data_IF_768243001740
#
_entry.id   IF_768243001740
#
_cell.length_a   1.000
_cell.length_b   1.000
_cell.length_c   1.000
_cell.angle_alpha   90.00
_cell.angle_beta   90.00
_cell.angle_gamma   90.00
#
_symmetry.space_group_name_H-M   'P 1'
#
loop_
_entity.id
_entity.type
_entity.pdbx_description
1 polymer ?
#
# COMPACT_ATOMS: atom_id res chain seq x y z
N UNK A 1 10.37 -14.09 -9.95
CA UNK A 1 9.24 -13.54 -10.26
C UNK A 1 9.44 -12.95 -9.24
N UNK A 2 9.35 -11.37 -9.31
CA UNK A 2 8.94 -10.27 -8.74
C UNK A 2 8.33 -10.57 -8.34
N UNK A 3 8.24 -10.21 -6.61
CA UNK A 3 7.23 -10.22 -5.90
C UNK A 3 6.36 -8.44 -5.76
N UNK A 4 5.13 -8.69 -6.01
CA UNK A 4 4.42 -7.60 -5.52
C UNK A 4 4.14 -6.63 -4.52
N UNK A 5 4.31 -5.04 -4.40
CA UNK A 5 4.10 -4.38 -3.08
C UNK A 5 3.19 -3.56 -3.46
N UNK A 6 2.17 -3.33 -2.64
CA UNK A 6 1.18 -1.82 -2.73
C UNK A 6 1.60 -1.27 -2.09
N UNK A 7 2.05 -0.24 -2.70
CA UNK A 7 2.46 0.66 -1.55
C UNK A 7 1.24 2.02 -1.26
N UNK A 8 0.47 2.59 -0.31
CA UNK A 8 -0.51 3.10 0.07
C UNK A 8 -0.09 4.27 0.64
N UNK A 9 -0.01 5.60 0.38
CA UNK A 9 0.32 6.70 0.47
C UNK A 9 0.36 7.75 -0.43
N UNK A 10 -0.07 9.22 0.25
CA UNK A 10 -0.67 10.01 -0.79
C UNK A 10 -0.01 10.93 -0.67
N UNK A 11 1.11 11.12 -0.32
CA UNK A 11 2.24 12.37 -0.48
C UNK A 11 3.48 11.52 -1.86
N UNK A 12 3.46 12.13 -2.85
CA UNK A 12 3.95 11.61 -4.19
C UNK A 12 5.35 11.12 -3.85
N UNK A 13 6.29 11.98 -3.03
CA UNK A 13 7.11 12.19 -2.38
C UNK A 13 8.14 11.03 -1.73
N UNK A 14 6.87 10.56 -0.92
CA UNK A 14 7.25 9.70 -0.20
C UNK A 14 7.40 8.26 -0.88
N UNK A 15 5.96 8.00 -1.49
CA UNK A 15 5.49 7.02 -2.69
C UNK A 15 7.03 6.78 -3.62
N UNK A 16 7.28 7.81 -4.43
CA UNK A 16 8.14 7.44 -5.10
C UNK A 16 9.58 7.18 -4.65
N UNK A 17 9.82 7.67 -3.34
CA UNK A 17 10.76 7.34 -2.69
C UNK A 17 11.13 5.67 -2.54
N UNK A 18 10.03 5.34 -1.84
CA UNK A 18 9.42 3.90 -1.93
C UNK A 18 9.43 3.58 -2.51
N UNK A 19 8.71 3.47 -3.56
CA UNK A 19 9.45 2.83 -4.56
C UNK A 19 10.71 2.81 -5.38
N UNK A 20 10.95 3.81 -5.74
CA UNK A 20 12.82 3.66 -5.74
C UNK A 20 13.43 2.73 -5.35
N UNK A 21 13.34 2.43 -3.81
CA UNK A 21 14.17 2.13 -3.39
C UNK A 21 13.81 0.17 -3.38
N UNK A 22 12.26 0.38 -3.71
CA UNK A 22 11.84 -1.38 -3.65
C UNK A 22 12.01 -1.98 -4.89
N UNK A 23 11.88 -0.90 -5.98
CA UNK A 23 12.24 -1.56 -7.37
C UNK A 23 14.00 -2.17 -7.74
N UNK A 24 14.93 -1.01 -6.89
CA UNK A 24 16.24 -1.57 -6.71
C UNK A 24 16.62 -3.10 -6.14
N UNK A 25 15.83 -3.57 -5.59
CA UNK A 25 15.59 -4.08 -4.69
C UNK A 25 15.40 -5.54 -5.27
N UNK A 26 14.41 -5.05 -6.69
CA UNK A 26 13.52 -6.03 -7.32
C UNK A 26 11.86 -6.60 -7.45
N UNK A 27 11.42 -5.84 -6.50
CA UNK A 27 10.21 -5.57 -6.45
C UNK A 27 9.51 -4.92 -7.31
N UNK A 28 8.41 -5.77 -7.40
CA UNK A 28 7.29 -4.57 -8.24
C UNK A 28 6.20 -3.82 -7.57
N UNK A 29 6.22 -2.71 -8.10
CA UNK A 29 5.64 -1.55 -7.29
C UNK A 29 4.27 -0.30 -7.99
N UNK A 30 3.25 -0.97 -6.64
CA UNK A 30 2.23 -0.34 -7.35
C UNK A 30 1.67 0.61 -6.36
N UNK A 31 1.22 1.88 -6.49
CA UNK A 31 1.47 2.95 -5.88
C UNK A 31 -0.75 3.05 -5.59
N UNK A 32 -1.08 3.38 -4.63
CA UNK A 32 -2.22 3.95 -4.46
C UNK A 32 -2.13 4.73 -3.92
N UNK A 33 -2.96 6.46 -4.16
CA UNK A 33 -2.58 7.59 -3.35
C UNK A 33 -3.69 7.76 -1.92
N UNK A 34 -4.88 7.12 -2.54
CA UNK A 34 -5.59 7.18 -0.97
C UNK A 34 -5.93 5.59 -0.43
N UNK A 35 -7.01 5.55 0.11
CA UNK A 35 -7.70 4.27 0.68
C UNK A 35 -8.43 3.67 -0.43
N UNK A 36 -9.35 4.65 -1.18
CA UNK A 36 -10.63 3.76 -2.02
C UNK A 36 -9.84 3.50 -2.94
N UNK A 37 -8.66 3.98 -3.80
CA UNK A 37 -8.02 3.26 -4.91
C UNK A 37 -7.19 1.89 -4.18
N UNK A 38 -6.59 2.43 -2.94
CA UNK A 38 -5.93 1.06 -2.09
C UNK A 38 -6.85 -0.22 -2.97
N UNK A 39 -8.06 -0.35 -1.85
CA UNK A 39 -9.29 -1.12 -2.05
C UNK A 39 -9.51 -2.03 -3.66
N UNK A 40 -9.39 -0.18 -4.06
CA UNK A 40 -9.63 -1.01 -5.88
C UNK A 40 -8.44 -1.76 -6.12
N UNK A 41 -7.10 -1.20 -6.25
CA UNK A 41 -5.65 -2.02 -6.60
C UNK A 41 -5.79 -3.71 -5.66
N UNK A 42 -5.92 -3.61 -4.24
CA UNK A 42 -5.59 -4.92 -4.02
C UNK A 42 -7.10 -5.73 -4.61
N UNK A 43 -8.28 -5.53 -4.63
CA UNK A 43 -9.31 -6.33 -5.48
C UNK A 43 -9.08 -6.61 -7.03
N UNK A 44 -8.29 -6.16 -7.88
CA UNK A 44 -7.49 -6.39 -9.21
C UNK A 44 -6.55 -6.72 -9.09
N UNK A 45 -5.76 -7.15 -8.25
CA UNK A 45 -4.31 -8.15 -8.36
C UNK A 45 -4.37 -7.98 -6.64
N UNK A 46 -4.08 -9.10 -6.08
CA UNK A 46 -3.38 -8.67 -4.74
C UNK A 46 -1.82 -9.04 -4.30
N UNK A 47 -1.75 -7.86 -3.90
CA UNK A 47 -0.27 -8.03 -3.34
C UNK A 47 0.81 -9.30 -2.82
N UNK A 48 2.04 -9.37 -2.83
CA UNK A 48 2.14 -10.17 -1.61
C UNK A 48 2.42 -9.06 -0.31
N UNK A 49 2.27 -7.91 -0.60
CA UNK A 49 2.65 -6.64 0.75
C UNK A 49 2.16 -6.11 0.75
N UNK A 50 1.47 -5.08 1.59
CA UNK A 50 0.54 -3.79 1.23
C UNK A 50 1.69 -2.77 2.65
N UNK A 51 2.46 -1.70 1.52
CA UNK A 51 2.74 -0.83 2.45
C UNK A 51 1.78 0.43 3.04
N UNK A 52 1.58 0.80 4.15
CA UNK A 52 0.36 1.33 3.98
C UNK A 52 0.15 2.65 5.48
N UNK A 53 0.21 3.96 4.70
CA UNK A 53 0.19 4.88 5.19
C UNK A 53 -1.13 5.27 6.24
N UNK A 54 -1.45 5.17 7.98
CA UNK A 54 -2.41 5.04 8.24
C UNK A 54 -3.00 6.89 8.21
N UNK A 55 -2.46 7.69 8.15
CA UNK A 55 -3.16 9.20 7.31
C UNK A 55 -3.09 9.54 5.65
N UNK A 56 -4.13 8.86 5.69
CA UNK A 56 -4.75 8.70 4.28
C UNK A 56 -6.01 9.96 4.08
N UNK A 57 -6.29 10.22 2.75
CA UNK A 57 -7.64 10.86 2.81
C UNK A 57 -8.55 9.84 1.96
N UNK A 58 -9.86 10.11 2.40
CA UNK A 58 -11.05 9.51 1.69
C UNK A 58 -11.22 8.02 2.64
N UNK A 59 -9.91 6.99 3.02
CA UNK A 59 -10.14 5.93 3.46
C UNK A 59 -9.00 5.67 4.26
N UNK A 60 -8.75 6.08 6.30
CA UNK A 60 -7.90 6.03 6.36
C UNK A 60 -6.96 4.41 6.28
N UNK A 61 -5.55 4.35 6.94
CA UNK A 61 -5.57 3.43 7.18
C UNK A 61 -5.60 2.05 7.68
N UNK A 62 -6.61 2.34 8.82
CA UNK A 62 -7.35 1.59 9.43
C UNK A 62 -8.27 0.32 8.44
N UNK A 63 -9.38 1.95 8.33
CA UNK A 63 -10.14 1.71 7.25
C UNK A 63 -9.67 0.55 5.95
N UNK A 64 -8.38 0.69 5.42
CA UNK A 64 -8.19 -0.23 4.32
C UNK A 64 -7.92 -1.26 4.85
N UNK A 65 -6.94 -1.67 6.14
CA UNK A 65 -6.82 -2.74 6.40
C UNK A 65 -7.78 -3.61 6.90
N UNK A 66 -9.04 -2.55 7.82
CA UNK A 66 -10.53 -3.50 7.99
C UNK A 66 -10.61 -4.39 6.11
N UNK A 67 -10.75 -3.32 5.05
CA UNK A 67 -11.30 -3.98 4.08
C UNK A 67 -10.60 -4.83 3.70
N UNK A 68 -9.19 -4.85 3.51
CA UNK A 68 -8.61 -6.05 2.84
C UNK A 68 -8.58 -7.48 3.91
N UNK A 69 -8.62 -7.23 5.06
CA UNK A 69 -8.99 -8.23 6.13
C UNK A 69 -10.21 -9.24 5.99
N UNK A 70 -11.05 -8.17 5.45
CA UNK A 70 -12.82 -9.28 4.82
C UNK A 70 -11.92 -10.42 4.11
N UNK A 71 -11.40 -10.27 3.16
CA UNK A 71 -10.72 -11.28 2.24
C UNK A 71 -10.23 -11.87 2.17
N UNK A 72 -8.84 -11.30 2.74
CA UNK A 72 -7.57 -11.71 2.24
C UNK A 72 -6.62 -11.80 3.99
N UNK A 73 -5.35 -12.28 3.99
CA UNK A 73 -4.70 -12.61 5.06
C UNK A 73 -3.43 -12.09 4.85
N UNK A 74 -3.43 -11.30 3.45
CA UNK A 74 -2.19 -10.51 2.84
C UNK A 74 -1.29 -9.65 3.95
N UNK A 75 0.42 -9.99 4.02
CA UNK A 75 0.67 -8.81 5.41
C UNK A 75 0.54 -8.01 5.11
N UNK A 76 0.47 -6.88 5.98
CA UNK A 76 0.28 -5.52 5.90
C UNK A 76 1.24 -4.89 6.73
N UNK A 77 2.16 -3.98 6.22
CA UNK A 77 2.73 -3.19 7.53
C UNK A 77 2.67 -1.57 7.54
N UNK A 78 2.04 -1.34 8.74
CA UNK A 78 1.37 0.02 8.45
C UNK A 78 2.69 1.02 8.68
N UNK A 79 2.75 2.52 8.19
CA UNK A 79 3.52 3.11 8.41
C UNK A 79 2.63 4.60 9.41
N UNK A 80 3.28 4.87 10.33
CA UNK A 80 2.88 5.85 10.69
C UNK A 80 3.32 7.21 10.49
N UNK A 81 2.74 8.06 10.35
CA UNK A 81 3.09 9.19 10.13
C UNK A 81 3.76 10.05 10.72
N UNK A 82 3.72 9.72 11.89
CA UNK A 82 4.19 10.76 12.59
C UNK A 82 4.96 9.94 13.71
N UNK A 83 6.23 11.13 14.25
CA UNK A 83 7.31 10.09 14.53
C UNK A 83 6.78 10.91 16.21
#
# INVERSE_FOLDING_TARGET
MARNILVVEDDNNISDLIRMYLEKEGFEVRIAADGGKAVEEFKAREPDLVLLDVMLPVLDGWGVCAKIRETSKCPIIMLTAKG
#
